data_IF_243608043916
#
_entry.id   IF_243608043916
#
_cell.length_a   1.000
_cell.length_b   1.000
_cell.length_c   1.000
_cell.angle_alpha   90.00
_cell.angle_beta   90.00
_cell.angle_gamma   90.00
#
_symmetry.space_group_name_H-M   'P 1'
#
loop_
_entity.id
_entity.type
_entity.pdbx_description
1 polymer ?
#
# COMPACT_ATOMS: atom_id res chain seq x y z
N UNK A 1 25.56 -44.12 77.88
CA UNK A 1 24.44 -44.60 77.47
C UNK A 1 23.70 -43.48 76.11
N UNK A 2 23.34 -43.61 75.21
CA UNK A 2 22.61 -45.21 74.45
C UNK A 2 21.19 -44.89 74.29
N UNK A 3 21.60 -45.11 72.56
CA UNK A 3 20.73 -45.25 71.62
C UNK A 3 20.04 -44.68 71.42
N UNK A 4 19.04 -44.72 69.91
CA UNK A 4 19.62 -45.36 68.78
C UNK A 4 18.84 -44.36 67.56
N UNK A 5 19.79 -44.59 66.62
CA UNK A 5 19.12 -44.50 64.96
C UNK A 5 17.91 -45.09 64.53
N UNK A 6 17.26 -44.74 63.97
CA UNK A 6 16.72 -45.17 62.58
C UNK A 6 16.31 -44.37 60.92
N UNK A 7 15.91 -45.71 60.39
CA UNK A 7 15.81 -45.38 59.13
C UNK A 7 14.26 -45.64 58.71
N UNK A 8 14.02 -45.17 57.39
CA UNK A 8 13.16 -44.03 56.93
C UNK A 8 11.67 -45.08 56.52
N UNK A 9 10.49 -44.70 56.59
CA UNK A 9 9.05 -45.20 56.10
C UNK A 9 8.75 -44.71 55.00
N UNK A 10 8.20 -45.66 54.19
CA UNK A 10 8.07 -45.07 52.80
C UNK A 10 6.46 -44.70 52.47
N UNK A 11 6.20 -43.43 52.16
CA UNK A 11 4.70 -42.78 51.78
C UNK A 11 4.46 -42.34 50.38
N UNK A 12 3.61 -43.28 50.10
CA UNK A 12 2.95 -43.32 48.74
C UNK A 12 2.75 -42.01 47.95
N UNK A 13 2.64 -42.76 46.89
CA UNK A 13 2.74 -41.48 44.92
C UNK A 13 1.29 -40.59 45.35
N UNK A 14 1.29 -39.59 45.05
CA UNK A 14 0.08 -38.95 44.38
C UNK A 14 0.57 -38.57 43.08
N UNK A 15 0.71 -38.46 42.18
CA UNK A 15 0.99 -37.07 41.02
C UNK A 15 -0.31 -36.71 40.66
N UNK A 16 -0.20 -35.29 41.04
CA UNK A 16 -1.49 -34.48 40.59
C UNK A 16 -1.05 -34.04 39.00
N UNK A 17 -1.75 -34.09 38.25
CA UNK A 17 -1.30 -34.22 36.74
C UNK A 17 -1.87 -32.66 36.37
N UNK A 18 -0.86 -32.03 35.39
CA UNK A 18 -1.35 -30.98 35.14
C UNK A 18 -2.21 -30.62 33.92
N UNK A 19 -3.48 -29.87 33.99
CA UNK A 19 -4.39 -30.25 32.53
C UNK A 19 -3.23 -30.04 30.98
N UNK A 20 -3.41 -30.74 30.26
CA UNK A 20 -3.04 -30.50 28.99
C UNK A 20 -3.76 -30.20 28.05
N UNK A 21 -4.03 -29.03 27.55
CA UNK A 21 -4.70 -28.58 26.75
C UNK A 21 -4.65 -29.46 25.03
N UNK A 22 -5.72 -29.50 24.34
CA UNK A 22 -5.72 -29.95 23.57
C UNK A 22 -4.98 -29.37 21.77
N UNK A 23 -3.89 -29.92 21.50
CA UNK A 23 -3.85 -29.58 20.02
C UNK A 23 -4.29 -29.31 18.86
N UNK A 24 -4.77 -28.66 19.08
CA UNK A 24 -5.68 -27.91 17.34
C UNK A 24 -4.78 -27.67 16.48
N UNK A 25 -4.31 -28.65 15.41
CA UNK A 25 -3.90 -28.66 14.29
C UNK A 25 -3.40 -27.69 13.48
N UNK A 26 -1.70 -27.99 12.95
CA UNK A 26 -1.73 -27.15 11.69
C UNK A 26 -0.28 -28.33 10.65
N UNK A 27 -0.38 -28.23 9.96
CA UNK A 27 0.60 -29.71 9.10
C UNK A 27 1.98 -28.36 9.34
N UNK A 28 2.83 -29.17 9.42
CA UNK A 28 4.14 -28.87 9.22
C UNK A 28 4.76 -29.70 7.87
N UNK A 29 5.09 -28.36 6.80
CA UNK A 29 5.59 -28.47 5.82
C UNK A 29 7.24 -28.90 5.94
N UNK A 30 7.74 -29.85 5.34
CA UNK A 30 8.75 -30.59 5.39
C UNK A 30 9.46 -30.31 3.91
N UNK A 31 10.71 -30.32 3.74
CA UNK A 31 10.94 -29.91 2.04
C UNK A 31 11.25 -31.41 1.50
N UNK A 32 10.77 -31.22 0.27
CA UNK A 32 11.34 -32.08 -0.44
C UNK A 32 12.10 -32.80 -0.87
N UNK A 33 13.07 -33.51 -0.83
CA UNK A 33 14.13 -34.32 -1.76
C UNK A 33 13.97 -35.73 -2.31
N UNK A 34 14.60 -35.88 -2.93
CA UNK A 34 14.17 -36.88 -4.57
C UNK A 34 14.25 -38.08 -4.20
N UNK A 35 14.10 -38.81 -4.19
CA UNK A 35 14.90 -40.45 -5.36
C UNK A 35 12.95 -41.01 -5.61
N UNK A 36 13.16 -41.59 -6.87
CA UNK A 36 12.40 -42.93 -7.70
C UNK A 36 11.93 -43.79 -7.06
N UNK A 37 10.58 -44.47 -7.10
CA UNK A 37 11.49 -45.82 -7.52
C UNK A 37 9.42 -46.46 -8.36
N UNK A 38 9.25 -47.08 -9.01
CA UNK A 38 7.84 -47.70 -9.37
C UNK A 38 7.66 -48.82 -9.51
N UNK A 39 6.87 -50.00 -8.59
CA UNK A 39 6.08 -50.81 -9.67
C UNK A 39 4.54 -51.06 -9.32
N UNK A 40 3.63 -51.10 -10.27
CA UNK A 40 2.68 -51.54 -10.97
C UNK A 40 2.30 -53.16 -10.21
N UNK A 41 0.58 -52.91 -9.80
CA UNK A 41 -0.26 -53.70 -10.19
C UNK A 41 -1.55 -53.23 -9.52
N UNK A 42 -2.91 -53.57 -10.77
CA UNK A 42 -3.42 -54.64 -10.71
C UNK A 42 -3.89 -55.10 -9.14
N UNK A 43 -5.56 -55.28 -9.44
CA UNK A 43 -6.89 -54.82 -10.02
C UNK A 43 -7.86 -55.51 -9.74
N UNK A 44 -8.98 -55.10 -9.80
CA UNK A 44 -10.25 -55.32 -9.73
C UNK A 44 -11.88 -54.81 -9.47
N UNK A 45 -12.69 -54.44 -10.59
CA UNK A 45 -13.92 -53.74 -10.23
C UNK A 45 -14.89 -55.06 -9.92
N UNK A 46 -16.58 -54.52 -9.37
CA UNK A 46 -17.63 -55.37 -9.81
C UNK A 46 -18.43 -54.32 -9.39
N UNK A 47 -19.82 -54.00 -9.22
CA UNK A 47 -20.13 -54.08 -11.12
C UNK A 47 -21.89 -53.94 -10.69
N UNK A 48 -22.14 -52.87 -11.62
CA UNK A 48 -23.46 -52.75 -11.93
C UNK A 48 -24.61 -51.32 -11.37
N UNK A 49 -25.34 -50.99 -12.36
CA UNK A 49 -25.86 -51.31 -13.39
C UNK A 49 -27.13 -50.12 -13.88
N UNK A 50 -26.41 -50.08 -15.23
CA UNK A 50 -27.82 -49.65 -15.85
C UNK A 50 -28.93 -48.45 -15.31
N UNK A 51 -29.32 -47.72 -16.45
CA UNK A 51 -30.02 -47.22 -17.54
C UNK A 51 -30.02 -45.45 -17.78
N UNK A 52 -30.42 -45.05 -18.79
CA UNK A 52 -30.00 -45.07 -20.18
C UNK A 52 -30.04 -43.64 -20.55
N UNK A 53 -29.91 -43.00 -22.25
CA UNK A 53 -29.79 -41.88 -22.97
C UNK A 53 -31.20 -41.72 -23.11
N UNK A 54 -31.22 -40.99 -24.14
CA UNK A 54 -31.21 -39.42 -24.29
C UNK A 54 -31.97 -38.08 -24.46
N UNK A 55 -32.00 -37.05 -23.97
CA UNK A 55 -32.61 -35.59 -24.93
C UNK A 55 -31.72 -34.64 -24.85
N UNK A 56 -31.44 -34.14 -26.28
CA UNK A 56 -30.71 -32.76 -26.58
C UNK A 56 -31.92 -31.82 -26.64
N UNK A 57 -32.02 -30.49 -25.86
CA UNK A 57 -32.62 -29.10 -26.17
C UNK A 57 -31.77 -28.12 -26.25
N UNK A 58 -32.41 -27.32 -27.54
CA UNK A 58 -31.77 -25.55 -28.00
C UNK A 58 -32.40 -24.93 -27.39
N UNK A 59 -31.66 -23.83 -27.61
CA UNK A 59 -32.56 -22.60 -26.90
C UNK A 59 -33.42 -22.07 -27.95
N UNK A 60 -34.40 -21.50 -27.80
CA UNK A 60 -35.72 -21.25 -28.36
C UNK A 60 -34.82 -19.48 -28.62
N UNK A 61 -35.34 -19.17 -29.84
CA UNK A 61 -35.06 -17.56 -30.89
C UNK A 61 -36.04 -17.31 -31.40
N UNK A 62 -35.77 -15.93 -31.72
CA UNK A 62 -36.21 -15.05 -32.30
C UNK A 62 -37.98 -14.53 -31.84
N UNK A 63 -38.45 -13.10 -32.29
CA UNK A 63 -38.21 -12.36 -33.50
C UNK A 63 -38.25 -10.96 -33.00
N UNK A 64 -38.33 -10.23 -33.97
CA UNK A 64 -38.11 -9.52 -35.43
C UNK A 64 -38.05 -7.89 -35.68
N UNK A 65 -37.54 -7.48 -35.96
CA UNK A 65 -37.58 -5.99 -36.81
C UNK A 65 -36.33 -5.05 -37.28
N UNK A 66 -36.00 -4.99 -38.82
CA UNK A 66 -34.67 -4.10 -38.71
C UNK A 66 -35.45 -2.63 -39.75
N UNK A 67 -34.26 -2.43 -40.49
CA UNK A 67 -33.51 -1.20 -40.44
C UNK A 67 -33.52 0.06 -41.03
N UNK A 68 -32.84 0.81 -40.29
CA UNK A 68 -32.23 2.43 -41.28
C UNK A 68 -30.82 2.92 -40.94
N UNK A 69 -29.93 2.87 -41.80
CA UNK A 69 -29.20 3.45 -42.49
C UNK A 69 -28.85 5.22 -42.35
N UNK A 70 -27.55 4.92 -42.20
CA UNK A 70 -26.49 6.61 -42.02
C UNK A 70 -26.92 6.88 -43.32
N UNK A 71 -26.45 8.34 -44.03
CA UNK A 71 -25.33 8.67 -44.33
C UNK A 71 -24.48 9.43 -43.97
N UNK A 72 -23.31 9.09 -44.59
CA UNK A 72 -22.44 9.99 -44.25
C UNK A 72 -22.22 11.41 -45.52
N UNK A 73 -22.20 12.16 -45.64
CA UNK A 73 -21.99 13.01 -47.03
C UNK A 73 -20.67 13.90 -46.31
N UNK A 74 -19.75 14.37 -47.23
CA UNK A 74 -18.49 15.34 -47.35
C UNK A 74 -18.76 16.28 -48.42
N UNK A 75 -17.93 17.01 -48.48
CA UNK A 75 -17.33 17.72 -50.10
C UNK A 75 -18.34 18.75 -50.23
N UNK A 76 -17.98 20.20 -49.66
CA UNK A 76 -17.48 21.36 -51.26
C UNK A 76 -16.34 22.07 -50.65
N UNK A 77 -15.92 22.43 -51.96
CA UNK A 77 -15.15 23.80 -51.83
C UNK A 77 -15.29 25.09 -52.24
N UNK A 78 -14.83 26.14 -51.89
CA UNK A 78 -14.85 27.52 -52.48
C UNK A 78 -14.60 28.76 -51.08
N UNK A 79 -13.42 29.57 -50.73
CA UNK A 79 -13.09 30.08 -51.76
C UNK A 79 -13.71 31.73 -51.28
N UNK A 80 -12.34 32.64 -51.29
CA UNK A 80 -12.76 33.82 -51.22
C UNK A 80 -13.42 34.88 -50.35
N UNK A 81 -12.40 35.78 -49.62
CA UNK A 81 -13.25 36.25 -48.24
C UNK A 81 -14.17 37.79 -48.94
N UNK A 82 -14.68 38.76 -48.14
CA UNK A 82 -14.69 40.30 -48.38
C UNK A 82 -14.96 40.67 -46.86
N UNK A 83 -14.74 41.67 -46.63
CA UNK A 83 -15.09 42.31 -45.30
C UNK A 83 -16.48 42.87 -45.17
N UNK A 84 -17.13 42.67 -43.89
CA UNK A 84 -18.66 43.69 -43.57
C UNK A 84 -18.62 43.79 -42.49
N UNK A 85 -18.42 44.41 -41.65
CA UNK A 85 -18.86 45.23 -40.03
C UNK A 85 -20.07 44.88 -39.29
N UNK A 86 -19.79 44.59 -38.45
CA UNK A 86 -21.01 44.42 -37.81
C UNK A 86 -21.92 45.20 -36.95
N UNK A 87 -23.55 44.66 -37.44
CA UNK A 87 -24.38 46.02 -36.73
C UNK A 87 -24.12 46.39 -35.28
N UNK A 88 -24.40 47.89 -35.39
CA UNK A 88 -24.21 48.24 -33.87
C UNK A 88 -25.15 47.98 -32.57
N UNK A 89 -24.56 47.88 -31.77
CA UNK A 89 -25.85 46.95 -30.44
C UNK A 89 -26.71 47.62 -30.11
N UNK A 90 -27.96 47.11 -30.04
CA UNK A 90 -29.38 47.51 -29.81
C UNK A 90 -29.67 47.67 -28.14
N UNK A 91 -29.87 48.91 -28.08
CA UNK A 91 -30.37 49.62 -27.23
C UNK A 91 -31.63 49.26 -26.46
N UNK A 92 -31.92 47.99 -25.86
CA UNK A 92 -32.83 48.25 -24.67
C UNK A 92 -32.73 46.73 -24.12
N UNK A 93 -32.18 46.68 -22.82
CA UNK A 93 -32.26 45.20 -21.98
C UNK A 93 -31.43 45.79 -20.85
N UNK A 94 -32.49 45.91 -19.63
CA UNK A 94 -31.62 45.98 -18.28
C UNK A 94 -30.81 44.94 -18.02
N UNK A 95 -29.31 44.58 -17.69
CA UNK A 95 -28.80 43.70 -17.30
C UNK A 95 -29.08 43.53 -15.66
N UNK A 96 -29.62 42.52 -15.40
CA UNK A 96 -29.67 41.94 -14.17
C UNK A 96 -29.44 41.20 -13.58
N UNK A 97 -27.95 41.75 -13.19
CA UNK A 97 -26.59 41.67 -12.41
C UNK A 97 -27.00 41.01 -11.26
N UNK A 98 -27.14 39.89 -10.98
CA UNK A 98 -27.48 39.25 -9.74
C UNK A 98 -26.23 39.78 -8.55
N UNK A 99 -26.42 40.25 -7.30
CA UNK A 99 -25.48 40.45 -6.08
C UNK A 99 -24.90 39.36 -6.07
N UNK A 100 -23.29 39.34 -6.15
CA UNK A 100 -23.04 38.03 -5.63
C UNK A 100 -22.85 37.36 -4.81
N UNK A 101 -23.62 36.23 -4.57
CA UNK A 101 -23.35 34.93 -3.47
C UNK A 101 -22.52 34.46 -3.00
N UNK A 102 -22.29 34.82 -1.68
CA UNK A 102 -21.22 34.40 -1.16
C UNK A 102 -20.95 32.63 -0.97
N UNK A 103 -20.12 31.85 -1.83
CA UNK A 103 -19.99 30.67 -1.82
C UNK A 103 -19.78 30.10 -2.60
N UNK A 104 -19.83 30.04 -3.89
CA UNK A 104 -19.52 29.23 -4.89
C UNK A 104 -18.19 29.62 -5.71
N UNK A 105 -17.31 29.49 -5.23
CA UNK A 105 -15.85 29.10 -5.74
C UNK A 105 -15.66 27.74 -6.25
N UNK A 106 -16.00 27.95 -7.45
CA UNK A 106 -15.98 26.77 -8.75
C UNK A 106 -14.34 26.30 -7.81
N UNK A 107 -14.55 24.34 -7.25
CA UNK A 107 -13.30 24.13 -6.85
C UNK A 107 -11.84 23.76 -7.79
N UNK A 108 -11.00 24.72 -7.56
CA UNK A 108 -10.07 24.59 -8.17
C UNK A 108 -9.50 23.12 -8.57
N UNK A 109 -9.21 22.82 -9.38
CA UNK A 109 -8.80 21.45 -9.77
C UNK A 109 -6.87 21.28 -8.44
N UNK A 110 -6.95 22.00 -8.43
CA UNK A 110 -5.26 22.50 -7.35
C UNK A 110 -5.67 21.98 -5.90
N UNK A 111 -7.05 22.35 -6.01
CA UNK A 111 -7.94 22.14 -4.07
C UNK A 111 -7.77 21.15 -3.77
N UNK A 112 -7.56 19.86 -4.22
CA UNK A 112 -7.48 18.59 -4.63
C UNK A 112 -6.51 17.37 -4.02
N UNK A 113 -5.52 18.28 -4.63
CA UNK A 113 -4.03 18.00 -4.07
C UNK A 113 -3.96 18.54 -2.93
N UNK A 114 -3.77 17.68 -2.20
CA UNK A 114 -3.14 17.27 -0.60
C UNK A 114 -1.81 18.24 -0.55
N UNK A 115 -1.73 19.42 0.02
CA UNK A 115 -0.31 20.81 0.25
C UNK A 115 0.56 20.23 0.79
N UNK A 116 1.98 19.88 0.51
CA UNK A 116 3.18 19.60 1.18
C UNK A 116 3.33 20.69 2.01
N UNK A 117 3.82 20.58 3.22
CA UNK A 117 5.03 21.41 3.45
C UNK A 117 6.30 21.13 3.11
N UNK A 118 7.21 22.10 2.44
CA UNK A 118 8.63 22.04 2.10
C UNK A 118 9.80 21.17 3.68
N UNK A 119 10.58 20.83 3.30
CA UNK A 119 10.98 20.13 4.30
C UNK A 119 12.88 20.25 4.11
N UNK A 120 13.50 20.54 4.88
CA UNK A 120 15.09 19.87 4.89
C UNK A 120 15.75 19.49 6.24
N UNK A 121 16.02 18.14 6.04
CA UNK A 121 16.51 16.99 7.29
C UNK A 121 17.78 18.02 7.61
N UNK A 122 18.66 18.24 6.62
CA UNK A 122 20.22 19.11 6.69
C UNK A 122 20.30 19.86 7.57
N UNK A 123 18.75 20.86 7.95
CA UNK A 123 18.85 21.69 8.86
C UNK A 123 18.15 21.53 9.70
N UNK A 124 18.38 21.92 11.16
CA UNK A 124 17.77 21.48 12.40
C UNK A 124 16.40 22.25 12.47
N UNK A 125 16.06 23.48 12.16
CA UNK A 125 15.13 23.92 12.03
C UNK A 125 14.03 23.47 10.47
N UNK A 126 14.82 22.46 9.99
CA UNK A 126 13.95 22.22 8.38
C UNK A 126 12.93 21.24 8.47
N UNK A 127 11.86 21.90 9.35
CA UNK A 127 10.87 20.53 9.47
C UNK A 127 10.88 18.64 10.15
N UNK A 128 12.01 18.61 10.85
CA UNK A 128 12.10 17.29 11.35
C UNK A 128 12.17 17.44 12.43
N UNK A 129 12.21 16.40 13.16
CA UNK A 129 11.97 15.51 14.85
C UNK A 129 13.26 16.46 15.50
N UNK A 130 12.81 16.43 16.49
CA UNK A 130 14.18 17.07 17.01
C UNK A 130 14.94 15.72 17.79
N UNK A 131 13.71 14.59 17.84
CA UNK A 131 14.57 12.86 18.01
C UNK A 131 15.28 12.42 16.97
N UNK A 132 16.62 12.04 17.03
CA UNK A 132 17.59 11.65 15.79
C UNK A 132 16.94 10.11 15.94
N UNK A 133 16.35 9.68 15.14
CA UNK A 133 16.29 7.71 15.15
C UNK A 133 17.52 6.95 14.85
N UNK A 134 17.19 5.71 15.69
CA UNK A 134 17.98 4.89 15.55
C UNK A 134 18.14 3.90 13.48
N UNK A 135 19.36 4.60 12.69
CA UNK A 135 19.13 4.26 11.58
C UNK A 135 20.21 3.05 11.61
N UNK A 136 20.25 2.09 10.70
CA UNK A 136 21.24 0.92 10.37
C UNK A 136 22.30 1.47 9.48
N UNK A 137 23.40 1.20 9.62
CA UNK A 137 24.95 1.48 8.93
C UNK A 137 24.79 1.13 7.24
N UNK A 138 23.70 0.15 7.15
CA UNK A 138 24.35 -0.24 5.93
C UNK A 138 22.31 -0.54 5.31
N UNK A 139 21.73 -0.21 4.34
CA UNK A 139 20.62 -0.30 4.33
C UNK A 139 20.26 -2.22 4.29
N UNK A 140 19.22 -2.69 4.49
CA UNK A 140 18.86 -4.22 3.99
C UNK A 140 18.69 -4.12 2.30
N UNK A 141 19.23 -5.46 1.86
CA UNK A 141 19.20 -6.24 0.46
C UNK A 141 17.68 -6.66 0.21
N UNK A 142 16.88 -6.07 -0.46
CA UNK A 142 15.46 -6.67 -1.40
C UNK A 142 15.28 -6.89 -2.11
N UNK A 143 14.39 -7.66 -2.63
CA UNK A 143 13.83 -8.10 -3.68
C UNK A 143 12.78 -8.09 -3.89
N UNK A 144 12.43 -7.29 -5.12
CA UNK A 144 10.97 -7.57 -5.81
C UNK A 144 10.71 -9.12 -6.60
N UNK A 145 9.60 -9.93 -5.58
CA UNK A 145 9.50 -11.24 -6.24
C UNK A 145 8.75 -11.09 -7.41
N UNK A 146 7.87 -10.51 -7.35
CA UNK A 146 6.44 -10.63 -8.20
C UNK A 146 5.61 -9.08 -7.93
N UNK A 147 4.95 -8.80 -9.40
CA UNK A 147 4.29 -7.86 -9.63
C UNK A 147 2.67 -8.06 -10.06
N UNK A 148 1.83 -7.66 -9.39
CA UNK A 148 0.05 -8.01 -9.93
C UNK A 148 -0.69 -6.98 -10.04
N UNK A 149 -1.00 -6.51 -11.21
CA UNK A 149 -2.33 -5.29 -11.82
C UNK A 149 -3.45 -5.36 -10.28
N UNK A 150 -3.90 -4.64 -9.74
CA UNK A 150 -5.30 -4.73 -8.88
C UNK A 150 -6.12 -3.92 -9.49
N UNK A 151 -7.44 -4.94 -10.34
CA UNK A 151 -8.52 -3.59 -11.01
C UNK A 151 -8.90 -2.73 -9.44
N UNK A 152 -9.40 -1.60 -9.33
CA UNK A 152 -9.48 -0.50 -8.48
C UNK A 152 -11.19 0.21 -9.46
N UNK A 153 -11.94 0.36 -8.27
CA UNK A 153 -13.19 0.64 -8.88
C UNK A 153 -13.35 2.19 -9.12
N UNK A 154 -12.01 2.82 -8.96
CA UNK A 154 -11.74 4.60 -9.36
C UNK A 154 -10.95 4.66 -10.66
N UNK A 155 -10.82 3.81 -11.66
CA UNK A 155 -10.36 3.37 -12.96
C UNK A 155 -8.55 3.74 -12.45
N UNK A 156 -8.01 3.79 -11.50
CA UNK A 156 -6.58 4.18 -11.22
C UNK A 156 -6.25 3.09 -11.48
N UNK A 157 -4.79 3.04 -11.95
CA UNK A 157 -4.02 1.78 -12.09
C UNK A 157 -3.13 1.75 -10.70
N UNK A 158 -3.66 0.20 -10.20
CA UNK A 158 -2.54 0.15 -8.59
C UNK A 158 -2.06 -1.46 -9.40
N UNK A 159 -1.43 -1.68 -8.94
CA UNK A 159 0.18 -2.58 -8.78
C UNK A 159 0.51 -2.87 -7.03
N UNK A 160 0.49 -4.08 -7.11
CA UNK A 160 1.03 -4.67 -5.87
C UNK A 160 2.40 -5.46 -6.35
N UNK A 161 3.36 -4.97 -5.93
CA UNK A 161 5.06 -5.55 -5.62
C UNK A 161 5.34 -6.26 -3.96
N UNK A 162 5.32 -7.30 -4.40
CA UNK A 162 6.32 -8.26 -3.18
C UNK A 162 7.27 -8.61 -2.86
N UNK A 163 8.04 -8.22 -1.82
CA UNK A 163 9.28 -8.25 -1.42
C UNK A 163 9.83 -8.94 -0.50
N UNK A 164 10.92 -9.77 -0.95
CA UNK A 164 12.03 -10.30 0.09
C UNK A 164 12.86 -9.18 0.45
N UNK A 165 13.80 -9.82 1.84
CA UNK A 165 14.82 -9.06 2.11
C UNK A 165 15.53 -10.14 3.08
N UNK A 166 16.53 -9.51 3.47
CA UNK A 166 18.01 -10.36 4.40
C UNK A 166 18.14 -9.90 6.13
N UNK A 167 17.18 -9.14 6.06
CA UNK A 167 17.03 -9.21 7.82
C UNK A 167 15.58 -9.62 8.40
N UNK A 168 14.85 -10.19 7.54
CA UNK A 168 13.46 -10.76 8.35
C UNK A 168 13.30 -12.02 7.50
N UNK A 169 12.34 -13.16 7.77
CA UNK A 169 12.00 -14.27 6.62
C UNK A 169 10.40 -13.24 6.72
N UNK A 170 10.02 -12.46 6.19
CA UNK A 170 8.77 -11.59 6.02
C UNK A 170 8.45 -11.39 4.42
N UNK A 171 7.31 -11.39 3.54
CA UNK A 171 7.23 -10.58 2.37
C UNK A 171 6.78 -8.99 2.85
N UNK A 172 7.12 -8.48 2.32
CA UNK A 172 6.58 -7.15 2.27
C UNK A 172 6.37 -6.33 1.36
N UNK A 173 4.91 -5.41 1.38
CA UNK A 173 4.44 -5.00 -0.12
C UNK A 173 4.66 -3.32 -0.21
N UNK A 174 4.46 -3.25 -1.60
CA UNK A 174 4.49 -1.90 -2.05
C UNK A 174 3.61 -1.92 -3.28
N UNK A 175 2.20 -1.11 -2.70
CA UNK A 175 1.19 -0.58 -3.28
C UNK A 175 1.55 0.53 -4.31
N UNK A 176 1.58 0.51 -5.40
CA UNK A 176 1.86 1.71 -6.46
C UNK A 176 0.59 2.18 -7.03
N UNK A 177 0.77 2.81 -7.30
CA UNK A 177 0.00 3.50 -7.92
C UNK A 177 0.03 4.62 -9.39
N UNK A 178 -0.61 4.56 -10.06
CA UNK A 178 0.41 4.80 -11.79
C UNK A 178 0.92 3.52 -12.64
N UNK A 179 1.62 4.22 -13.38
CA UNK A 179 2.33 3.08 -14.77
C UNK A 179 3.97 3.28 -14.44
N UNK A 180 3.77 4.56 -14.10
CA UNK A 180 5.89 4.86 -14.12
C UNK A 180 6.62 4.14 -12.90
N UNK A 181 5.98 4.11 -12.49
CA UNK A 181 6.80 3.82 -11.14
C UNK A 181 7.28 2.35 -11.44
N UNK A 182 8.52 1.91 -11.08
CA UNK A 182 8.58 0.60 -11.90
C UNK A 182 10.29 -0.24 -10.98
N UNK A 183 10.12 -1.24 -10.48
CA UNK A 183 11.15 -2.16 -9.34
C UNK A 183 12.68 -2.35 -10.08
N UNK A 184 13.61 -1.98 -10.21
CA UNK A 184 14.79 -2.22 -10.65
C UNK A 184 15.19 -3.67 -10.87
N UNK A 185 14.61 -4.65 -9.74
CA UNK A 185 15.17 -6.14 -9.11
C UNK A 185 13.72 -6.94 -9.81
N UNK A 186 12.59 -6.41 -9.87
CA UNK A 186 11.31 -6.96 -11.05
C UNK A 186 12.14 -6.78 -12.67
N UNK A 187 12.42 -5.49 -13.20
CA UNK A 187 12.87 -5.28 -14.36
C UNK A 187 13.89 -6.37 -14.66
N UNK A 188 15.16 -6.49 -13.84
CA UNK A 188 16.09 -7.41 -14.12
C UNK A 188 16.14 -8.82 -14.94
N UNK A 189 16.84 -8.94 -15.50
CA UNK A 189 16.78 -10.50 -16.31
C UNK A 189 17.22 -11.88 -15.41
N UNK A 190 16.31 -12.32 -15.08
CA UNK A 190 17.23 -13.51 -14.20
C UNK A 190 17.89 -14.91 -14.82
N UNK A 191 18.55 -15.26 -14.78
CA UNK A 191 19.71 -16.70 -15.42
C UNK A 191 18.37 -17.29 -15.71
N UNK A 192 18.57 -18.01 -16.99
CA UNK A 192 17.71 -18.72 -17.36
C UNK A 192 16.16 -18.99 -17.27
N UNK A 193 15.59 -17.59 -17.34
CA UNK A 193 14.14 -17.00 -17.02
C UNK A 193 13.93 -16.74 -18.76
N UNK A 194 12.35 -17.17 -18.99
CA UNK A 194 11.93 -17.23 -20.16
C UNK A 194 11.05 -15.76 -20.14
N UNK A 195 10.79 -15.26 -21.49
CA UNK A 195 9.52 -14.10 -21.69
C UNK A 195 8.15 -14.69 -20.96
N UNK A 196 7.76 -15.68 -21.31
CA UNK A 196 6.82 -16.10 -19.89
C UNK A 196 6.80 -16.18 -18.84
N UNK A 197 8.04 -16.29 -18.14
CA UNK A 197 8.73 -16.28 -16.91
C UNK A 197 8.20 -15.10 -16.42
N UNK A 198 9.16 -13.74 -17.05
CA UNK A 198 8.99 -12.35 -16.93
C UNK A 198 7.47 -11.94 -16.55
N UNK A 199 6.34 -12.44 -17.44
CA UNK A 199 5.27 -11.99 -17.71
C UNK A 199 4.47 -12.29 -16.58
N UNK A 200 4.62 -13.76 -15.60
CA UNK A 200 4.06 -14.39 -14.98
C UNK A 200 4.71 -14.02 -13.47
N UNK A 201 5.73 -13.20 -13.53
CA UNK A 201 6.27 -12.78 -12.43
C UNK A 201 5.95 -11.03 -12.49
N UNK A 202 4.93 -10.64 -13.24
CA UNK A 202 4.59 -9.41 -13.71
C UNK A 202 5.66 -8.86 -14.50
N UNK A 203 6.99 -8.92 -14.72
CA UNK A 203 7.85 -7.96 -14.90
C UNK A 203 7.83 -7.59 -16.37
N UNK A 204 6.66 -7.30 -16.86
CA UNK A 204 6.56 -6.52 -18.26
C UNK A 204 5.59 -4.99 -18.20
N UNK A 205 5.71 -4.43 -19.50
CA UNK A 205 5.35 -3.19 -19.79
C UNK A 205 4.13 -3.00 -20.61
N UNK A 206 3.12 -2.19 -20.38
CA UNK A 206 1.83 -1.93 -20.79
C UNK A 206 0.89 -3.27 -20.26
N UNK A 207 -0.48 -3.43 -21.13
CA UNK A 207 -1.27 -4.24 -20.58
C UNK A 207 -0.91 -5.72 -21.25
N UNK A 208 -1.35 -6.97 -20.41
CA UNK A 208 -1.40 -8.35 -20.66
C UNK A 208 -2.56 -8.35 -21.82
N UNK A 209 -2.88 -9.35 -22.55
CA UNK A 209 -3.61 -10.23 -22.97
C UNK A 209 -3.36 -11.56 -23.65
N UNK A 210 -4.13 -12.43 -23.92
CA UNK A 210 -4.23 -13.94 -23.66
C UNK A 210 -3.59 -14.18 -25.54
N UNK A 211 -2.41 -15.03 -25.64
CA UNK A 211 -1.29 -15.26 -26.56
C UNK A 211 -0.69 -14.29 -26.73
N UNK A 212 -0.61 -13.64 -25.90
CA UNK A 212 0.72 -12.44 -25.56
C UNK A 212 2.22 -13.33 -25.18
N UNK A 213 3.23 -13.20 -26.21
CA UNK A 213 4.80 -13.40 -25.79
C UNK A 213 5.79 -13.29 -25.49
N UNK A 214 5.65 -11.17 -25.36
CA UNK A 214 6.90 -10.71 -25.10
C UNK A 214 6.60 -9.94 -24.13
N UNK A 215 7.49 -9.59 -22.89
CA UNK A 215 7.21 -8.86 -21.70
C UNK A 215 7.66 -7.65 -22.01
N UNK A 216 8.05 -6.94 -23.62
CA UNK A 216 8.17 -5.92 -23.97
C UNK A 216 6.90 -5.58 -24.44
N UNK A 217 6.13 -4.20 -24.37
CA UNK A 217 4.76 -3.52 -25.78
C UNK A 217 5.89 -3.53 -26.81
N UNK A 218 4.98 -3.63 -28.11
CA UNK A 218 5.62 -3.66 -29.00
C UNK A 218 5.85 -2.39 -29.49
N UNK A 219 6.79 -1.40 -29.84
CA UNK A 219 7.63 0.19 -30.22
C UNK A 219 8.09 0.42 -28.57
N UNK A 220 8.34 -0.36 -27.78
CA UNK A 220 9.04 -0.09 -26.34
C UNK A 220 10.68 0.09 -26.92
N UNK A 221 10.96 -0.65 -27.56
CA UNK A 221 12.54 -0.42 -27.41
C UNK A 221 13.52 0.38 -27.89
N UNK A 222 12.38 1.37 -28.86
CA UNK A 222 13.60 2.91 -29.23
C UNK A 222 13.31 3.60 -28.47
N UNK A 223 11.46 3.91 -28.21
CA UNK A 223 11.91 5.09 -26.92
C UNK A 223 12.39 4.84 -25.47
N UNK A 224 12.42 3.42 -25.19
CA UNK A 224 12.89 3.76 -23.66
C UNK A 224 14.58 3.20 -24.01
N UNK A 225 15.30 3.35 -25.23
CA UNK A 225 16.82 3.69 -24.87
C UNK A 225 16.88 5.22 -25.07
N UNK A 226 16.49 5.63 -25.70
CA UNK A 226 16.45 7.27 -25.82
C UNK A 226 15.98 7.68 -24.56
N UNK A 227 14.79 7.45 -24.20
CA UNK A 227 14.33 7.88 -22.95
C UNK A 227 15.44 7.94 -21.77
N UNK A 228 16.66 6.58 -21.57
CA UNK A 228 17.08 6.44 -19.94
C UNK A 228 18.66 7.08 -20.92
N UNK A 229 19.07 7.58 -21.88
CA UNK A 229 19.83 9.01 -22.11
C UNK A 229 19.44 10.05 -21.94
N UNK A 230 17.97 10.57 -22.02
CA UNK A 230 17.55 12.00 -21.79
C UNK A 230 17.70 12.27 -20.31
N UNK A 231 17.38 11.21 -19.75
CA UNK A 231 17.11 11.03 -18.17
C UNK A 231 18.47 11.22 -17.36
N UNK A 232 19.80 10.13 -17.83
CA UNK A 232 20.80 10.61 -17.73
C UNK A 232 21.43 12.13 -17.60
N UNK A 233 21.20 12.75 -18.87
CA UNK A 233 21.79 13.83 -19.39
C UNK A 233 20.25 15.34 -18.61
N UNK A 234 19.36 14.94 -18.44
CA UNK A 234 18.58 16.03 -17.30
C UNK A 234 19.01 15.86 -15.89
N UNK A 235 19.53 14.32 -15.26
CA UNK A 235 19.74 14.77 -13.84
C UNK A 235 21.60 15.38 -13.61
N UNK A 236 21.87 16.71 -14.64
CA UNK A 236 22.69 17.28 -14.07
C UNK A 236 22.18 18.80 -13.95
N UNK A 237 20.87 19.20 -14.46
CA UNK A 237 20.24 20.52 -14.39
C UNK A 237 18.64 20.57 -13.10
N UNK A 238 19.19 20.38 -11.78
CA UNK A 238 18.09 20.27 -10.71
C UNK A 238 17.30 21.04 -10.31
N UNK A 239 16.06 21.09 -11.33
CA UNK A 239 14.83 21.90 -10.95
C UNK A 239 13.50 20.58 -11.22
N UNK A 240 13.56 19.51 -10.65
CA UNK A 240 12.59 18.74 -10.91
C UNK A 240 11.03 19.57 -10.49
N UNK A 241 10.32 19.88 -11.53
CA UNK A 241 8.91 20.26 -11.01
C UNK A 241 8.28 19.43 -9.43
N UNK A 242 7.52 20.31 -8.66
CA UNK A 242 6.68 19.65 -7.74
C UNK A 242 5.66 18.41 -8.08
N UNK A 243 5.05 18.50 -9.66
CA UNK A 243 4.23 17.85 -9.65
C UNK A 243 4.76 16.20 -10.30
N UNK A 244 6.14 16.08 -10.37
CA UNK A 244 6.98 14.37 -11.35
C UNK A 244 6.88 13.69 -9.56
N UNK A 245 6.99 14.35 -8.40
CA UNK A 245 7.64 13.89 -7.39
C UNK A 245 6.30 12.93 -6.52
N UNK A 246 6.47 11.75 -6.78
CA UNK A 246 5.35 10.84 -6.17
C UNK A 246 4.84 11.19 -4.42
N UNK A 247 4.18 10.86 -4.41
CA UNK A 247 3.27 10.89 -3.06
C UNK A 247 3.49 9.07 -2.23
N UNK A 248 4.21 9.52 -1.37
CA UNK A 248 4.88 8.45 -0.42
C UNK A 248 4.16 8.05 1.21
N UNK A 249 3.76 6.91 1.31
CA UNK A 249 3.32 6.58 2.29
C UNK A 249 4.01 5.05 3.16
N UNK A 250 4.28 5.33 4.09
CA UNK A 250 4.97 4.53 5.12
C UNK A 250 4.13 4.06 5.97
N UNK A 251 3.44 2.83 5.54
CA UNK A 251 2.44 2.53 6.44
C UNK A 251 3.23 1.39 7.33
N UNK A 252 2.31 0.85 8.83
CA UNK A 252 2.83 -0.29 9.25
C UNK A 252 1.23 -1.35 9.43
N UNK A 253 1.56 -2.37 9.19
CA UNK A 253 0.38 -3.68 9.28
C UNK A 253 0.05 -3.15 10.35
N UNK A 254 -1.25 -3.29 10.48
CA UNK A 254 -2.45 -3.02 11.56
C UNK A 254 -3.48 -4.46 11.32
N UNK A 255 -3.56 -5.31 11.38
CA UNK A 255 -4.35 -6.27 10.65
C UNK A 255 -5.96 -6.06 11.97
N UNK A 256 -5.55 -5.45 13.14
CA UNK A 256 -6.85 -5.40 14.14
C UNK A 256 -7.58 -3.83 13.58
N UNK A 257 -6.87 -3.48 12.66
CA UNK A 257 -7.41 -1.75 12.39
C UNK A 257 -8.16 -1.66 10.95
N UNK A 258 -7.42 -2.40 10.12
CA UNK A 258 -7.47 -2.44 8.56
C UNK A 258 -8.50 -3.73 7.90
N UNK A 259 -8.32 -4.63 8.93
CA UNK A 259 -8.92 -5.98 8.68
C UNK A 259 -10.55 -6.20 9.67
N UNK A 260 -10.00 -6.02 11.06
CA UNK A 260 -11.28 -6.16 12.04
C UNK A 260 -11.92 -4.95 12.37
N UNK A 261 -11.88 -3.92 11.59
CA UNK A 261 -12.62 -2.55 11.95
C UNK A 261 -12.60 -2.26 13.10
N UNK A 262 -11.31 -2.62 13.84
CA UNK A 262 -11.20 -2.19 15.22
C UNK A 262 -11.27 -0.91 15.55
N UNK A 263 -12.30 -0.18 16.15
CA UNK A 263 -12.18 1.25 16.90
C UNK A 263 -11.24 1.54 18.12
N UNK A 264 -9.82 1.23 18.47
CA UNK A 264 -9.44 1.24 19.15
C UNK A 264 -7.86 2.54 18.67
N UNK A 265 -7.79 2.18 16.96
CA UNK A 265 -7.21 2.83 16.56
C UNK A 265 -7.09 3.24 15.10
N UNK A 266 -6.66 4.17 14.57
CA UNK A 266 -7.20 5.09 13.13
C UNK A 266 -6.40 4.55 11.99
N UNK A 267 -5.98 2.69 12.48
CA UNK A 267 -4.88 2.52 11.14
C UNK A 267 -5.75 2.29 9.72
N UNK A 268 -5.98 1.56 9.72
CA UNK A 268 -7.46 1.43 8.92
C UNK A 268 -7.35 2.39 7.85
N UNK A 269 -8.48 3.75 8.69
CA UNK A 269 -8.46 4.82 7.91
C UNK A 269 -6.96 5.78 7.35
N UNK A 270 -6.31 5.66 7.82
CA UNK A 270 -5.00 6.41 7.53
C UNK A 270 -4.79 5.40 6.08
N UNK A 271 -4.88 4.22 6.22
CA UNK A 271 -4.51 3.11 4.86
C UNK A 271 -5.50 3.53 3.48
N UNK A 272 -6.76 3.85 3.99
CA UNK A 272 -7.48 4.31 2.88
C UNK A 272 -7.27 5.30 2.77
N UNK A 273 -7.69 6.18 3.58
CA UNK A 273 -7.04 7.71 2.79
C UNK A 273 -5.72 7.91 1.93
N UNK A 274 -4.54 7.34 2.81
CA UNK A 274 -3.61 6.98 1.63
C UNK A 274 -3.92 6.42 0.09
N UNK A 275 -4.46 5.39 0.18
CA UNK A 275 -4.74 5.09 -1.08
C UNK A 275 -6.31 6.18 -2.02
N UNK A 276 -6.77 6.89 -1.05
CA UNK A 276 -7.97 7.35 -1.96
C UNK A 276 -7.02 8.96 -2.36
N UNK A 277 -6.20 9.50 -1.49
CA UNK A 277 -5.11 10.61 -2.55
C UNK A 277 -4.10 9.96 -3.36
N UNK A 278 -3.99 8.90 -2.95
CA UNK A 278 -2.85 8.23 -4.08
C UNK A 278 -3.44 7.92 -5.85
N UNK A 279 -4.92 7.29 -5.72
CA UNK A 279 -5.63 7.15 -6.67
C UNK A 279 -6.76 8.93 -7.13
N UNK A 280 -5.90 9.73 -6.80
CA UNK A 280 -6.71 11.22 -7.31
C UNK A 280 -6.41 11.31 -8.80
N UNK A 281 -7.05 11.53 -9.98
CA UNK A 281 -6.15 11.88 -10.90
C UNK A 281 -5.50 12.92 -11.21
N UNK A 282 -5.61 13.89 -10.10
CA UNK A 282 -4.50 15.14 -10.06
C UNK A 282 -3.21 14.85 -9.37
N UNK A 283 -2.83 13.36 -9.27
CA UNK A 283 -1.69 12.86 -8.81
C UNK A 283 -0.62 12.32 -9.75
N UNK A 284 -0.23 13.03 -10.63
CA UNK A 284 0.83 12.66 -12.05
C UNK A 284 1.58 11.93 -11.69
N UNK A 285 2.06 12.29 -10.42
CA UNK A 285 3.52 11.30 -10.45
C UNK A 285 3.22 10.17 -10.40
N UNK A 286 2.38 9.40 -9.98
CA UNK A 286 1.50 8.44 -9.05
C UNK A 286 2.14 8.38 -7.91
N UNK A 287 1.99 6.93 -7.04
CA UNK A 287 2.00 6.99 -5.11
C UNK A 287 2.27 5.80 -5.16
N UNK A 288 2.76 5.83 -3.94
CA UNK A 288 3.24 4.47 -3.59
C UNK A 288 3.12 4.52 -1.90
N UNK A 289 2.42 3.15 -1.06
CA UNK A 289 2.34 2.72 -0.43
C UNK A 289 3.39 1.98 0.16
N UNK A 290 4.43 2.18 1.17
CA UNK A 290 4.95 0.90 1.59
C UNK A 290 4.34 0.51 2.80
N UNK A 291 4.18 -0.94 2.78
CA UNK A 291 3.41 -1.85 3.87
C UNK A 291 4.25 -2.84 4.48
N UNK A 292 4.64 -1.71 5.68
CA UNK A 292 5.55 -3.14 6.16
C UNK A 292 5.21 -3.95 7.07
N UNK A 293 5.21 -5.34 7.26
CA UNK A 293 4.97 -6.10 7.68
C UNK A 293 5.47 -6.20 9.36
N UNK A 294 5.09 -5.18 10.02
CA UNK A 294 5.62 -5.08 11.62
C UNK A 294 4.94 -4.72 12.57
N UNK A 295 3.76 -5.71 12.46
CA UNK A 295 2.62 -5.32 13.38
C UNK A 295 2.99 -4.98 14.81
N UNK A 296 1.93 -4.25 15.93
CA UNK A 296 2.16 -3.99 16.94
C UNK A 296 3.25 -2.96 17.10
N UNK A 297 3.92 -2.52 16.33
CA UNK A 297 5.32 -1.71 16.25
C UNK A 297 6.51 -2.87 16.24
N UNK A 298 6.54 -3.97 15.82
CA UNK A 298 7.45 -4.90 15.88
C UNK A 298 7.33 -6.28 16.59
N UNK A 299 6.38 -5.86 17.88
CA UNK A 299 6.36 -7.12 18.83
C UNK A 299 5.24 -8.42 18.28
N UNK A 300 4.94 -8.13 16.80
CA UNK A 300 3.77 -8.58 16.68
C UNK A 300 1.83 -8.98 17.29
N UNK A 301 1.33 -9.66 16.56
CA UNK A 301 0.09 -9.37 16.69
C UNK A 301 -0.43 -10.07 17.98
N UNK A 302 0.36 -11.20 18.47
CA UNK A 302 0.23 -12.03 19.89
C UNK A 302 -0.03 -11.40 21.19
N UNK A 303 0.69 -10.35 20.94
CA UNK A 303 1.65 -9.53 22.14
C UNK A 303 1.04 -8.26 22.07
N UNK A 304 0.39 -7.55 20.94
CA UNK A 304 -0.21 -6.36 20.90
C UNK A 304 -1.58 -7.10 21.44
N UNK A 305 -2.36 -8.00 21.34
CA UNK A 305 -3.82 -8.39 21.95
C UNK A 305 -3.77 -8.86 23.47
N UNK A 306 -2.26 -9.22 24.05
CA UNK A 306 -2.18 -9.36 25.64
C UNK A 306 -2.01 -8.13 25.84
N UNK A 307 -1.20 -6.83 25.05
CA UNK A 307 -1.18 -5.53 25.72
C UNK A 307 -2.37 -4.98 25.65
N UNK A 308 -3.59 -5.31 24.87
CA UNK A 308 -5.48 -5.14 24.50
C UNK A 308 -5.93 -5.44 25.76
N UNK A 309 -5.79 -6.69 26.06
CA UNK A 309 -6.61 -7.27 27.79
C UNK A 309 -5.85 -6.64 28.75
N UNK A 310 -4.65 -5.85 29.11
CA UNK A 310 -3.99 -5.19 30.28
C UNK A 310 -4.60 -3.65 30.09
N UNK A 311 -4.44 -3.45 28.95
CA UNK A 311 -5.51 -2.18 28.72
C UNK A 311 -7.09 -2.17 28.96
N UNK A 312 -7.82 -3.51 28.86
CA UNK A 312 -9.13 -3.73 29.43
C UNK A 312 -9.14 -3.96 30.89
N UNK A 313 -7.86 -4.23 31.50
CA UNK A 313 -8.48 -4.71 32.84
C UNK A 313 -7.78 -3.22 33.32
N UNK A 314 -7.61 -2.22 33.10
CA UNK A 314 -7.36 -1.37 33.47
C UNK A 314 -5.79 -0.22 33.17
N UNK A 315 -4.60 -0.62 33.00
CA UNK A 315 -3.42 -0.74 32.12
C UNK A 315 -3.18 0.65 31.44
N UNK A 316 -2.11 1.44 31.67
CA UNK A 316 -2.31 3.06 30.30
C UNK A 316 -0.99 1.85 29.64
N UNK A 317 -1.44 2.81 28.15
CA UNK A 317 -0.34 2.23 27.32
C UNK A 317 0.71 1.84 27.45
N UNK A 318 1.53 2.50 28.15
CA UNK A 318 2.84 2.31 28.45
C UNK A 318 3.17 1.08 29.95
N UNK A 319 2.52 1.57 30.85
CA UNK A 319 2.02 0.13 31.89
C UNK A 319 1.89 -0.90 30.63
N UNK A 320 1.34 -1.69 30.25
CA UNK A 320 0.69 -2.42 29.18
C UNK A 320 1.98 -2.89 28.89
N UNK A 321 2.93 -2.15 28.39
CA UNK A 321 4.13 -2.32 27.33
C UNK A 321 4.74 -2.69 28.50
N UNK A 322 5.47 -2.09 29.26
CA UNK A 322 6.51 -2.55 30.75
C UNK A 322 6.39 -4.12 31.25
N UNK A 323 4.98 -3.62 31.86
CA UNK A 323 4.52 -5.13 31.80
C UNK A 323 4.66 -6.89 31.33
N UNK A 324 4.27 -6.27 30.03
CA UNK A 324 5.14 -7.59 28.73
C UNK A 324 6.31 -7.76 28.78
N UNK A 325 7.43 -6.33 28.97
CA UNK A 325 9.21 -5.85 28.72
C UNK A 325 9.40 -5.95 27.25
N UNK A 326 7.90 -5.30 26.77
CA UNK A 326 8.28 -4.84 25.09
C UNK A 326 8.72 -3.11 25.18
N UNK A 327 10.05 -2.94 24.22
CA UNK A 327 10.03 -1.74 23.58
C UNK A 327 8.82 -1.06 23.33
N UNK A 328 9.36 0.68 23.46
CA UNK A 328 7.99 1.76 22.81
C UNK A 328 7.80 1.18 21.59
N UNK A 329 8.49 1.25 20.83
CA UNK A 329 8.96 0.99 19.29
C UNK A 329 9.91 0.24 19.22
N UNK A 330 9.89 -0.75 18.27
CA UNK A 330 10.95 -1.72 17.83
C UNK A 330 11.28 -1.35 16.28
N UNK A 331 10.20 -1.10 15.22
CA UNK A 331 10.50 -0.83 13.85
C UNK A 331 11.82 -0.13 13.43
N UNK A 332 11.64 -0.73 12.65
CA UNK A 332 13.29 -0.27 11.47
C UNK A 332 12.34 0.52 10.12
N UNK A 333 13.12 1.77 9.99
CA UNK A 333 12.46 2.31 8.14
C UNK A 333 13.37 1.72 6.70
N UNK A 334 14.43 1.60 7.73
CA UNK A 334 15.81 1.29 6.53
C UNK A 334 14.66 0.04 5.29
N UNK A 335 14.09 -0.93 6.27
CA UNK A 335 13.82 -2.04 4.81
C UNK A 335 13.16 -0.79 3.73
N UNK A 336 11.89 0.27 4.28
CA UNK A 336 11.46 1.07 3.30
C UNK A 336 12.08 1.77 2.47
N UNK A 337 13.36 2.36 3.41
CA UNK A 337 14.13 2.83 2.27
C UNK A 337 14.94 2.58 1.28
N UNK A 338 15.02 0.98 1.57
CA UNK A 338 15.49 -0.36 0.54
C UNK A 338 14.87 -0.22 -0.62
N UNK A 339 13.35 -0.24 -0.47
CA UNK A 339 12.44 -0.66 -1.28
C UNK A 339 11.84 0.22 -2.14
N UNK A 340 12.22 1.72 -1.45
CA UNK A 340 11.53 3.01 -2.12
C UNK A 340 12.97 3.02 -3.42
N UNK A 341 14.30 3.01 -2.88
CA UNK A 341 15.52 2.76 -3.90
C UNK A 341 15.38 1.73 -5.18
N UNK A 342 14.91 0.50 -4.44
CA UNK A 342 14.68 -0.61 -5.75
C UNK A 342 13.55 -0.10 -6.58
N UNK A 343 12.20 0.70 -6.09
CA UNK A 343 11.42 1.65 -6.99
C UNK A 343 11.77 2.05 -7.53
N UNK A 344 13.47 3.02 -7.86
CA UNK A 344 13.85 4.17 -8.82
C UNK A 344 13.60 5.47 -7.77
N UNK A 345 13.26 5.64 -6.74
CA UNK A 345 13.05 6.96 -6.26
C UNK A 345 13.77 7.16 -5.23
N UNK A 346 14.39 8.23 -6.00
CA UNK A 346 15.39 9.44 -4.92
C UNK A 346 14.70 10.62 -4.25
N UNK A 347 13.46 11.04 -4.71
CA UNK A 347 12.72 12.49 -3.67
C UNK A 347 11.58 11.33 -3.93
N UNK A 348 10.69 12.51 -2.63
CA UNK A 348 9.44 12.06 -2.38
C UNK A 348 8.87 12.73 -1.53
N UNK A 349 7.19 13.41 -1.87
CA UNK A 349 6.58 13.56 -0.87
C UNK A 349 5.91 12.99 0.56
N UNK A 350 5.90 12.97 1.75
CA UNK A 350 6.45 12.30 2.65
C UNK A 350 5.00 12.19 3.48
N UNK A 351 3.33 11.60 3.36
CA UNK A 351 2.33 11.25 4.00
C UNK A 351 2.91 10.82 5.49
N UNK A 352 2.88 11.48 6.38
CA UNK A 352 2.92 11.45 7.85
C UNK A 352 3.00 12.72 8.57
N UNK A 353 2.39 12.77 9.60
CA UNK A 353 2.37 13.37 11.10
C UNK A 353 3.31 13.32 11.99
N UNK A 354 3.95 12.07 11.80
CA UNK A 354 5.22 12.35 12.90
C UNK A 354 6.27 12.54 11.98
N UNK A 355 7.15 13.50 12.80
CA UNK A 355 8.03 14.34 12.19
C UNK A 355 9.67 13.41 12.30
N UNK A 356 9.72 12.10 12.93
CA UNK A 356 10.82 11.25 13.11
C UNK A 356 10.75 10.45 12.26
N UNK A 357 10.04 10.17 11.56
CA UNK A 357 9.45 8.75 10.34
C UNK A 357 10.56 9.74 9.12
N UNK A 358 10.52 11.71 8.97
CA UNK A 358 11.57 11.79 7.97
C UNK A 358 12.59 11.48 7.94
N UNK A 359 13.58 11.69 8.97
CA UNK A 359 14.82 11.32 9.29
C UNK A 359 15.31 9.92 9.08
N UNK A 360 13.98 9.06 9.19
CA UNK A 360 13.92 8.17 9.38
C UNK A 360 13.48 6.75 7.75
N UNK A 361 12.85 7.70 6.92
CA UNK A 361 12.89 7.23 6.01
C UNK A 361 13.91 7.70 4.50
N UNK A 362 14.81 8.69 5.23
CA UNK A 362 15.88 9.16 4.21
C UNK A 362 16.98 7.89 4.48
N UNK A 363 17.08 7.26 5.04
CA UNK A 363 18.37 6.18 5.61
C UNK A 363 19.26 7.29 5.81
N UNK A 364 20.82 5.69 6.57
CA UNK A 364 21.87 6.75 7.11
C UNK A 364 22.81 7.71 6.04
N UNK A 365 22.69 7.57 4.52
CA UNK A 365 23.36 8.55 3.73
C UNK A 365 22.53 8.98 2.72
N UNK A 366 21.11 9.81 3.37
CA UNK A 366 19.93 10.21 2.54
C UNK A 366 19.54 9.39 1.38
N UNK A 367 19.67 7.85 1.31
CA UNK A 367 18.84 7.23 0.17
C UNK A 367 17.57 7.66 -0.98
N UNK A 368 17.02 8.21 0.49
CA UNK A 368 16.09 8.90 0.01
C UNK A 368 15.90 10.19 0.73
N UNK A 369 15.67 11.39 -0.20
CA UNK A 369 15.25 12.74 0.22
C UNK A 369 13.66 12.64 0.40
N UNK A 370 13.31 13.32 1.41
CA UNK A 370 11.63 14.14 1.67
C UNK A 370 11.91 15.49 1.33
N UNK A 371 11.28 15.41 0.34
CA UNK A 371 11.14 17.14 -0.29
C UNK A 371 9.60 17.61 0.31
N UNK A 372 8.51 17.38 0.47
CA UNK A 372 7.83 17.76 0.94
C UNK A 372 7.14 16.66 2.44
N UNK A 373 6.44 17.32 3.70
CA UNK A 373 5.56 16.64 4.38
C UNK A 373 4.29 16.63 3.80
N UNK A 374 3.93 16.07 3.42
CA UNK A 374 2.17 16.04 3.76
C UNK A 374 1.40 15.35 5.05
N UNK A 375 0.40 15.93 5.47
CA UNK A 375 -0.29 15.89 6.58
C UNK A 375 -1.26 14.71 6.37
N UNK A 376 -1.17 13.58 6.81
CA UNK A 376 -2.14 12.33 7.12
C UNK A 376 -3.30 13.02 7.40
N UNK A 377 -4.22 13.18 7.15
CA UNK A 377 -5.50 13.45 7.87
C UNK A 377 -6.58 12.86 7.36
N UNK A 378 -7.36 11.62 8.10
CA UNK A 378 -8.06 10.96 7.82
C UNK A 378 -9.22 11.63 7.70
N UNK A 379 -10.49 11.09 7.01
CA UNK A 379 -12.30 11.28 7.33
C UNK A 379 -12.48 11.71 8.29
N UNK A 380 -12.78 11.41 9.36
CA UNK A 380 -13.15 11.44 10.82
C UNK A 380 -12.40 12.39 11.32
N UNK A 381 -11.49 12.85 11.35
CA UNK A 381 -11.29 14.16 11.29
C UNK A 381 -11.31 15.22 10.82
N UNK A 382 -11.50 15.40 9.72
CA UNK A 382 -12.59 16.56 9.14
C UNK A 382 -14.21 16.42 9.30
N UNK A 383 -14.95 15.76 10.05
CA UNK A 383 -15.90 15.54 10.38
C UNK A 383 -16.88 14.99 8.84
N UNK A 384 -16.31 15.11 8.27
CA UNK A 384 -17.12 13.76 7.03
C UNK A 384 -16.48 13.08 6.66
N UNK A 385 -17.49 11.61 7.83
CA UNK A 385 -17.91 10.29 7.20
C UNK A 385 -16.54 10.07 8.08
N UNK A 386 -16.34 7.98 8.30
CA UNK A 386 -15.66 7.96 9.21
C UNK A 386 -16.30 7.87 10.80
N UNK A 387 -15.62 6.71 11.51
CA UNK A 387 -16.34 6.67 13.18
C UNK A 387 -15.24 7.40 14.24
N UNK A 388 -16.43 7.56 15.19
CA UNK A 388 -15.72 8.19 16.60
C UNK A 388 -15.98 7.31 17.77
N UNK A 389 -14.91 6.94 18.40
CA UNK A 389 -14.76 6.45 19.42
C UNK A 389 -13.68 6.58 20.56
N UNK A 390 -14.07 6.89 21.90
CA UNK A 390 -13.56 7.07 23.20
C UNK A 390 -12.15 6.59 22.82
N UNK A 391 -11.76 5.05 23.14
CA UNK A 391 -10.84 4.73 22.21
C UNK A 391 -10.24 4.69 21.47
N UNK A 392 -10.60 5.15 20.31
CA UNK A 392 -9.29 6.37 19.57
C UNK A 392 -8.92 7.76 19.58
N UNK A 393 -9.89 7.99 20.70
CA UNK A 393 -9.80 9.55 21.15
C UNK A 393 -8.56 9.55 22.06
N UNK A 394 -8.99 8.45 23.26
CA UNK A 394 -7.67 8.17 23.95
C UNK A 394 -6.38 8.06 23.40
N UNK A 395 -6.13 7.10 22.27
CA UNK A 395 -4.84 6.63 21.48
C UNK A 395 -4.45 8.03 20.71
N UNK A 396 -5.17 8.53 20.07
CA UNK A 396 -5.03 9.91 19.50
C UNK A 396 -4.06 11.40 21.04
N UNK A 397 -4.60 11.27 21.54
CA UNK A 397 -4.28 12.22 22.54
C UNK A 397 -2.79 11.73 22.86
N UNK A 398 -2.31 10.07 22.98
CA UNK A 398 -1.19 9.43 23.54
C UNK A 398 -0.30 10.07 22.37
N UNK A 399 -0.62 9.83 21.14
CA UNK A 399 0.12 10.02 20.03
C UNK A 399 0.75 11.36 20.06
N UNK A 400 -0.24 12.79 20.73
CA UNK A 400 0.31 13.94 20.14
C UNK A 400 0.85 14.37 21.50
N UNK A 401 0.71 13.77 22.98
CA UNK A 401 1.24 14.27 24.22
C UNK A 401 2.44 13.74 24.42
N UNK A 402 2.24 11.83 24.39
CA UNK A 402 3.51 11.88 24.60
C UNK A 402 4.34 10.82 23.36
N UNK A 403 3.85 11.53 22.12
CA UNK A 403 4.97 10.93 21.15
C UNK A 403 5.15 11.71 19.55
N UNK A 404 4.96 13.08 19.96
CA UNK A 404 5.28 14.51 19.61
C UNK A 404 4.44 14.44 18.16
N UNK A 405 3.57 13.84 17.96
CA UNK A 405 3.08 14.06 16.17
C UNK A 405 2.47 15.45 16.16
N UNK A 406 2.81 16.06 14.92
CA UNK A 406 2.22 17.55 14.63
C UNK A 406 0.72 17.14 14.11
N UNK A 407 -0.01 17.57 15.14
CA UNK A 407 -1.01 17.29 14.94
C UNK A 407 -1.98 18.71 16.07
N UNK A 408 -2.29 19.78 14.66
CA UNK A 408 -3.31 20.83 15.55
C UNK A 408 -4.89 19.98 15.89
N UNK A 409 -4.71 20.22 17.81
CA UNK A 409 -5.74 20.23 18.40
C UNK A 409 -7.40 20.49 17.66
N UNK A 410 -7.16 21.46 17.05
CA UNK A 410 -8.31 21.85 16.28
C UNK A 410 -8.70 21.09 14.44
N UNK A 411 -8.16 20.32 14.56
CA UNK A 411 -8.51 19.31 13.11
C UNK A 411 -8.51 17.98 13.87
N UNK A 412 -8.91 17.91 15.55
CA UNK A 412 -9.80 16.83 16.37
C UNK A 412 -11.29 17.13 15.90
N UNK A 413 -12.17 16.45 15.56
CA UNK A 413 -13.38 16.59 16.10
C UNK A 413 -13.85 16.23 17.36
N UNK A 414 -14.33 17.86 17.55
CA UNK A 414 -15.22 18.13 18.73
C UNK A 414 -16.61 17.27 19.18
#
# INVERSE_FOLDING_TARGET
>A
MGSPASQPMAGQSSQIGSPKLPSFYSPRTQPAATTDDVPTSEATALDGALQSEPSASQPPQQTQGAPSTRPSAAILRGALGHDQPLPPPSLLSPAFTPPGTPGTSTPNPSSLIPRGVPVDSSVESGGCGSKRPRLLEKLPEVQCIVRARIPTTAGTQMFLHLYTNNVDNKEHLAIVFGNNIRSKSLDAVRPGETEMDRMIRGAYTGVLYPGRTSSSAAGASETSQQQQQQQQQQQQQSDVERNDIPLVRIHSECYTGETAWSARCDCGEQLDEAARLMSLPSNAAGGIIIYLRQEGRGIGLGEKLKAYNLQDLGSDTVEANLLLRHPADARSYGLATAMLQDLGQTDIRLLTNNPDKIRAVEGPNREVVVRERVAMIPLSWRGRGGFRSKEVEGYLKTKIEKMGHMLDSGTMPS
#
